data_IF_100838650296
#
_entry.id   IF_100838650296
#
_cell.length_a   1.000
_cell.length_b   1.000
_cell.length_c   1.000
_cell.angle_alpha   90.00
_cell.angle_beta   90.00
_cell.angle_gamma   90.00
#
_symmetry.space_group_name_H-M   'P 1'
#
loop_
_entity.id
_entity.type
_entity.pdbx_description
1 polymer ?
#
# COMPACT_ATOMS: atom_id res chain seq x y z
N UNK A 1 -12.89 -11.67 5.23
CA UNK A 1 -12.84 -10.76 5.13
C UNK A 1 -14.47 -10.08 5.66
N UNK A 2 -14.55 -9.05 6.22
CA UNK A 2 -15.29 -7.89 7.52
C UNK A 2 -16.60 -7.33 7.10
N UNK A 3 -15.93 -6.06 5.90
CA UNK A 3 -16.39 -5.26 5.21
C UNK A 3 -15.93 -4.79 4.13
N UNK A 4 -16.76 -4.24 2.89
CA UNK A 4 -15.59 -3.43 2.28
C UNK A 4 -16.03 -2.11 2.60
N UNK A 5 -15.06 -1.29 2.05
CA UNK A 5 -15.38 0.48 2.47
C UNK A 5 -14.87 0.95 1.23
N UNK A 6 -15.79 1.81 0.58
CA UNK A 6 -15.25 2.54 -0.99
C UNK A 6 -15.29 3.73 -0.52
N UNK A 7 -14.33 4.41 -1.00
CA UNK A 7 -13.63 5.91 -0.48
C UNK A 7 -14.00 6.52 -1.56
N UNK A 8 -15.24 7.37 -1.79
CA UNK A 8 -15.59 7.79 -2.90
C UNK A 8 -15.10 9.32 -3.01
N UNK A 9 -13.81 9.65 -3.74
CA UNK A 9 -13.43 11.14 -4.13
C UNK A 9 -14.04 11.39 -5.16
N UNK A 10 -14.64 10.99 -5.55
CA UNK A 10 -15.83 11.65 -6.79
C UNK A 10 -16.81 12.97 -6.32
N UNK A 11 -16.14 14.00 -6.39
CA UNK A 11 -17.39 15.12 -6.13
C UNK A 11 -18.90 14.57 -6.30
N UNK A 12 -18.67 14.45 -7.49
CA UNK A 12 -20.51 13.43 -7.83
C UNK A 12 -21.08 11.84 -7.32
N UNK A 13 -21.88 11.80 -6.26
CA UNK A 13 -21.96 10.73 -6.10
C UNK A 13 -22.22 9.55 -6.81
N UNK A 14 -22.23 8.41 -6.66
CA UNK A 14 -22.28 6.90 -7.48
C UNK A 14 -23.59 7.16 -8.02
N UNK A 15 -23.74 6.72 -9.30
CA UNK A 15 -25.21 6.64 -10.13
C UNK A 15 -26.43 5.59 -9.17
N UNK A 16 -27.10 6.18 -8.31
CA UNK A 16 -27.83 5.57 -7.78
C UNK A 16 -28.44 3.84 -8.19
N UNK A 17 -28.24 3.74 -9.92
CA UNK A 17 -28.70 2.44 -10.68
C UNK A 17 -27.71 1.76 -10.50
N UNK A 18 -26.03 2.28 -10.33
CA UNK A 18 -24.88 1.23 -9.88
C UNK A 18 -25.32 0.36 -8.82
N UNK A 19 -25.24 -0.92 -9.76
CA UNK A 19 -25.44 -2.42 -9.45
C UNK A 19 -23.69 -2.70 -8.24
N UNK A 20 -23.69 -2.59 -7.10
CA UNK A 20 -22.87 -3.37 -6.31
C UNK A 20 -22.26 -5.25 -6.68
N UNK A 21 -21.63 -5.44 -6.47
CA UNK A 21 -20.95 -7.14 -6.09
C UNK A 21 -22.06 -7.54 -5.30
N UNK A 22 -23.37 -8.64 -5.23
CA UNK A 22 -23.46 -9.26 -4.26
C UNK A 22 -22.20 -10.39 -3.61
N UNK A 23 -21.65 -9.54 -2.51
CA UNK A 23 -21.28 -10.06 -1.17
C UNK A 23 -21.64 -10.87 0.01
N UNK A 24 -20.69 -11.64 0.27
CA UNK A 24 -20.99 -12.33 2.17
C UNK A 24 -21.01 -11.07 2.76
N UNK A 25 -20.34 -10.02 2.78
CA UNK A 25 -20.00 -8.98 3.79
C UNK A 25 -20.50 -7.05 3.09
N UNK A 26 -21.20 -6.86 4.13
CA UNK A 26 -21.54 -4.70 3.35
C UNK A 26 -20.53 -4.77 2.98
N UNK A 27 -20.71 -3.53 1.77
CA UNK A 27 -20.45 -2.89 1.01
C UNK A 27 -20.48 -1.06 2.02
N UNK A 28 -20.02 -0.62 2.50
CA UNK A 28 -20.17 0.84 2.85
C UNK A 28 -19.30 1.92 1.54
N UNK A 29 -20.53 2.27 1.61
CA UNK A 29 -19.89 3.89 0.43
C UNK A 29 -19.44 5.17 1.42
N UNK A 30 -18.42 5.07 1.41
CA UNK A 30 -17.93 7.05 2.41
C UNK A 30 -17.96 7.81 1.18
N UNK A 31 -18.70 9.10 0.93
CA UNK A 31 -18.28 10.33 0.14
C UNK A 31 -17.37 11.50 1.06
N UNK A 32 -16.78 11.64 0.25
CA UNK A 32 -15.27 12.17 0.72
C UNK A 32 -15.76 13.80 0.34
N UNK A 33 -15.42 14.67 1.13
CA UNK A 33 -15.92 15.91 0.62
C UNK A 33 -15.07 16.75 0.12
N UNK A 34 -13.75 16.06 -0.47
CA UNK A 34 -12.49 16.77 -1.13
C UNK A 34 -11.85 15.69 -2.13
N UNK A 35 -11.54 15.63 -3.34
CA UNK A 35 -10.73 14.77 -4.06
C UNK A 35 -9.36 14.78 -3.08
N UNK A 36 -9.03 13.43 -2.14
CA UNK A 36 -7.30 13.98 -1.26
C UNK A 36 -7.53 12.44 -1.45
N UNK A 37 -5.77 12.11 -1.68
CA UNK A 37 -5.43 10.51 -1.75
C UNK A 37 -5.38 10.37 -0.21
N UNK A 38 -5.38 11.44 0.90
CA UNK A 38 -5.59 11.03 2.16
C UNK A 38 -6.71 10.59 2.61
N UNK A 39 -7.65 10.91 1.90
CA UNK A 39 -9.35 9.93 2.53
C UNK A 39 -9.28 8.07 2.78
N UNK A 40 -8.25 7.66 2.10
CA UNK A 40 -7.98 6.38 2.63
C UNK A 40 -7.43 5.82 3.61
N UNK A 41 -6.26 6.87 4.63
CA UNK A 41 -6.24 6.40 5.93
C UNK A 41 -7.33 6.88 6.78
N UNK A 42 -7.69 7.92 6.56
CA UNK A 42 -8.87 8.06 7.54
C UNK A 42 -9.51 6.66 8.61
N UNK A 43 -9.38 7.16 10.21
CA UNK A 43 -9.70 5.85 11.22
C UNK A 43 -11.37 6.56 11.02
N UNK A 44 -11.61 5.95 9.52
CA UNK A 44 -12.95 5.83 9.75
C UNK A 44 -13.99 4.68 11.10
N UNK A 45 -15.20 4.87 11.75
CA UNK A 45 -15.45 4.27 12.92
C UNK A 45 -15.88 2.66 12.40
N UNK A 46 -16.26 2.99 11.07
CA UNK A 46 -16.56 1.77 10.11
C UNK A 46 -15.48 0.59 10.00
N UNK A 47 -14.52 0.75 10.60
CA UNK A 47 -13.06 0.10 10.04
C UNK A 47 -13.18 -0.96 11.36
N UNK A 48 -14.12 -1.99 11.65
CA UNK A 48 -14.05 -2.80 13.46
C UNK A 48 -12.91 -3.54 13.30
N UNK A 49 -11.52 -4.06 12.40
CA UNK A 49 -10.72 -4.69 12.39
C UNK A 49 -9.75 -4.94 12.65
N UNK A 50 -8.17 -5.22 13.30
CA UNK A 50 -7.06 -4.81 12.89
C UNK A 50 -6.18 -4.20 11.74
N UNK A 51 -6.73 -5.40 10.93
CA UNK A 51 -5.90 -5.49 9.43
C UNK A 51 -6.74 -4.82 8.56
N UNK A 52 -6.50 -4.07 7.78
CA UNK A 52 -6.66 -2.97 6.66
C UNK A 52 -6.14 -3.65 5.49
N UNK A 53 -6.72 -4.03 4.32
CA UNK A 53 -6.23 -3.89 3.04
C UNK A 53 -6.86 -3.09 2.09
N UNK A 54 -5.93 -2.47 2.07
CA UNK A 54 -5.64 -0.89 0.96
C UNK A 54 -5.26 -1.28 -0.18
N UNK A 55 -6.12 -1.44 -1.30
CA UNK A 55 -6.68 -1.91 -2.82
C UNK A 55 -6.06 -0.20 -3.43
N UNK A 56 -5.84 -0.08 -4.26
CA UNK A 56 -6.54 0.79 -5.60
C UNK A 56 -7.37 0.53 -6.40
N UNK A 57 -8.62 1.20 -7.02
CA UNK A 57 -9.41 0.73 -8.17
C UNK A 57 -8.85 0.39 -8.96
N UNK A 58 -7.84 0.38 -9.93
CA UNK A 58 -7.16 -0.23 -10.54
C UNK A 58 -6.12 -1.10 -10.69
N UNK A 59 -6.36 -1.82 -9.31
CA UNK A 59 -5.49 -3.13 -9.58
C UNK A 59 -6.19 -4.39 -9.05
N UNK A 60 -5.82 -5.52 -9.81
CA UNK A 60 -6.63 -6.82 -9.54
C UNK A 60 -5.43 -8.03 -8.75
N UNK A 61 -6.08 -8.20 -7.01
CA UNK A 61 -5.65 -9.29 -7.04
C UNK A 61 -6.29 -10.45 -6.49
N UNK A 62 -5.84 -11.85 -6.88
CA UNK A 62 -6.90 -12.79 -6.76
C UNK A 62 -7.03 -13.33 -5.54
N UNK A 63 -8.16 -14.42 -5.02
CA UNK A 63 -8.19 -14.46 -3.65
C UNK A 63 -7.20 -15.44 -2.91
N UNK A 64 -6.50 -16.16 -3.75
CA UNK A 64 -5.05 -16.75 -2.82
C UNK A 64 -4.11 -16.02 -2.36
N UNK A 65 -3.83 -14.75 -3.44
CA UNK A 65 -2.98 -13.90 -3.10
C UNK A 65 -3.27 -12.84 -1.44
N UNK A 66 -5.18 -12.40 -1.73
CA UNK A 66 -5.51 -11.46 -0.49
C UNK A 66 -5.02 -12.48 0.99
N UNK A 67 -5.10 -13.90 1.17
CA UNK A 67 -5.65 -15.20 1.74
C UNK A 67 -3.80 -14.96 2.27
N UNK A 68 -3.01 -15.27 1.03
CA UNK A 68 -1.38 -15.33 1.80
C UNK A 68 -0.79 -13.55 2.41
N UNK A 69 -1.31 -12.57 1.61
CA UNK A 69 -1.26 -11.99 2.23
C UNK A 69 -1.22 -11.45 3.67
N UNK A 70 -2.90 -11.67 3.69
CA UNK A 70 -3.01 -11.60 5.12
C UNK A 70 -2.38 -12.71 6.34
N UNK A 71 -2.70 -14.05 5.83
CA UNK A 71 -1.38 -14.59 6.87
C UNK A 71 0.22 -14.00 7.11
N UNK A 72 0.45 -13.91 6.06
CA UNK A 72 1.80 -13.12 6.50
C UNK A 72 1.58 -11.41 7.56
N UNK A 73 0.92 -10.97 7.17
CA UNK A 73 0.52 -9.91 7.74
C UNK A 73 0.23 -9.96 9.52
N UNK A 74 -0.71 -11.22 9.76
CA UNK A 74 -1.11 -11.76 10.95
C UNK A 74 0.05 -12.11 11.77
N UNK A 75 1.37 -12.30 10.85
CA UNK A 75 3.09 -12.83 11.61
C UNK A 75 3.55 -11.54 12.04
N UNK A 76 3.16 -10.38 10.96
CA UNK A 76 4.05 -9.27 11.13
C UNK A 76 3.16 -8.08 11.15
N UNK A 77 2.54 -8.08 12.39
CA UNK A 77 1.18 -6.90 12.13
C UNK A 77 1.56 -5.57 12.53
N UNK A 78 2.96 -4.89 13.03
CA UNK A 78 3.70 -3.80 13.41
C UNK A 78 4.37 -4.03 11.42
N UNK A 79 3.96 -3.88 10.56
CA UNK A 79 4.93 -3.94 9.51
C UNK A 79 3.87 -3.64 8.26
N UNK A 80 4.28 -2.63 7.15
CA UNK A 80 3.37 -3.13 6.09
C UNK A 80 4.10 -4.45 5.13
N UNK A 81 2.67 -4.45 4.68
CA UNK A 81 2.88 -6.33 4.26
C UNK A 81 1.93 -5.87 2.97
N UNK A 82 2.89 -5.94 1.69
CA UNK A 82 2.34 -5.31 -0.09
C UNK A 82 3.17 -6.49 -0.95
N UNK A 83 2.56 -6.12 -1.78
CA UNK A 83 2.79 -6.42 -3.19
C UNK A 83 3.78 -5.41 -3.75
N UNK A 84 3.56 -4.35 -4.36
CA UNK A 84 4.46 -3.62 -5.29
C UNK A 84 5.28 -3.17 -4.22
N UNK A 85 6.97 -3.35 -4.42
CA UNK A 85 7.70 -3.07 -3.72
C UNK A 85 8.43 -1.88 -4.60
N UNK A 86 9.30 -1.09 -3.67
CA UNK A 86 9.88 0.29 -4.25
C UNK A 86 10.77 0.28 -3.18
N UNK A 87 11.70 1.29 -3.67
CA UNK A 87 12.61 1.27 -2.88
C UNK A 87 13.64 2.82 -3.25
N UNK A 88 14.39 3.64 -2.31
CA UNK A 88 14.39 5.00 -2.30
C UNK A 88 16.07 4.81 -2.32
N UNK A 89 17.00 6.04 -3.04
CA UNK A 89 18.39 5.57 -3.05
C UNK A 89 18.95 7.14 -3.10
N UNK A 90 20.27 7.64 -2.27
CA UNK A 90 21.46 8.34 -2.21
C UNK A 90 22.20 8.85 -3.33
N UNK A 91 21.27 9.95 -4.42
CA UNK A 91 22.66 10.16 -5.43
C UNK A 91 23.47 11.65 -4.70
N UNK A 92 25.11 10.98 -4.53
CA UNK A 92 26.11 11.68 -3.90
C UNK A 92 25.94 13.35 -4.86
N UNK A 93 26.45 13.18 -5.96
CA UNK A 93 25.92 13.93 -6.99
C UNK A 93 24.88 15.36 -6.81
N UNK A 94 24.02 14.65 -6.58
CA UNK A 94 22.63 15.59 -6.27
C UNK A 94 22.65 16.05 -4.77
N UNK A 95 23.33 14.76 -4.11
CA UNK A 95 23.08 15.17 -2.62
C UNK A 95 21.65 15.29 -2.38
N UNK A 96 20.73 14.16 -2.42
CA UNK A 96 19.47 14.00 -2.63
C UNK A 96 19.25 12.71 -3.16
N UNK A 97 17.92 12.23 -1.89
CA UNK A 97 17.34 10.94 -2.27
C UNK A 97 16.34 10.86 -3.51
N UNK A 98 16.13 9.73 -4.16
CA UNK A 98 15.54 9.46 -4.88
C UNK A 98 14.65 8.59 -4.90
N UNK A 99 14.21 8.53 -5.81
CA UNK A 99 12.73 7.46 -5.83
C UNK A 99 12.79 6.54 -7.17
N UNK A 100 13.31 4.96 -6.66
CA UNK A 100 13.30 4.25 -7.41
C UNK A 100 12.16 3.38 -7.75
N UNK A 101 11.47 2.87 -9.28
CA UNK A 101 10.67 2.11 -9.62
C UNK A 101 10.93 1.33 -10.42
N UNK A 102 12.68 0.76 -10.45
CA UNK A 102 12.85 -0.19 -11.42
C UNK A 102 12.71 -1.97 -10.38
N UNK A 103 13.17 -2.86 -11.18
CA UNK A 103 12.74 -4.16 -10.65
C UNK A 103 14.03 -4.34 -9.93
N UNK A 104 14.16 -4.14 -8.56
CA UNK A 104 15.43 -4.48 -7.42
C UNK A 104 15.42 -5.49 -6.57
N UNK A 105 16.23 -6.14 -6.31
CA UNK A 105 16.47 -7.07 -4.99
C UNK A 105 16.02 -6.12 -4.00
N UNK A 106 16.67 -5.35 -3.64
CA UNK A 106 16.39 -4.32 -2.50
C UNK A 106 15.42 -3.32 -2.59
N UNK A 107 14.76 -3.33 -1.61
CA UNK A 107 13.06 -2.31 -1.34
C UNK A 107 13.19 -1.79 -0.34
N UNK A 108 12.67 -0.88 0.28
CA UNK A 108 12.36 0.30 1.30
C UNK A 108 10.97 0.61 1.67
N UNK A 109 10.11 0.27 0.44
CA UNK A 109 9.06 0.77 0.51
C UNK A 109 7.98 -0.23 -0.31
N UNK A 110 6.79 -0.44 0.55
CA UNK A 110 5.72 -0.87 -0.48
C UNK A 110 4.73 -0.02 -0.40
N UNK A 111 3.91 -0.46 -1.49
CA UNK A 111 2.84 0.80 -2.13
C UNK A 111 1.53 0.58 -1.63
N UNK A 112 0.86 1.46 -1.11
CA UNK A 112 -0.55 0.84 -0.30
C UNK A 112 -1.82 1.00 -1.25
N UNK A 113 -1.37 0.48 -2.64
CA UNK A 113 -1.99 0.64 -3.41
C UNK A 113 -2.85 -0.89 -3.49
N UNK A 114 -1.59 -1.77 -2.74
CA UNK A 114 -2.24 -3.11 -2.87
C UNK A 114 -1.63 -3.69 -1.62
N UNK A 115 -2.04 -3.60 -0.35
CA UNK A 115 -1.21 -3.64 1.53
C UNK A 115 -2.06 -4.01 2.19
N UNK A 116 -0.86 -4.68 3.54
CA UNK A 116 -2.01 -4.86 4.71
C UNK A 116 -1.07 -4.04 5.88
N UNK A 117 -1.74 -3.44 6.24
CA UNK A 117 -1.33 -2.94 7.31
C UNK A 117 -2.10 -2.85 8.77
N UNK A 118 -1.76 -2.25 10.14
CA UNK A 118 -2.81 -2.57 11.20
C UNK A 118 -3.27 -1.15 11.19
N UNK A 119 -5.04 -0.98 11.58
CA UNK A 119 -5.73 0.34 12.07
C UNK A 119 -5.19 1.15 12.84
N UNK A 120 -4.26 0.84 13.18
CA UNK A 120 -3.73 1.74 14.59
C UNK A 120 -2.61 3.11 13.68
N UNK A 121 -2.61 2.63 12.53
CA UNK A 121 -1.72 3.58 11.24
C UNK A 121 -3.04 4.18 11.11
N UNK A 122 -3.95 4.02 10.66
CA UNK A 122 -4.64 5.51 9.88
C UNK A 122 -5.29 6.49 11.07
N UNK A 123 -4.86 6.07 12.22
CA UNK A 123 -5.20 7.00 13.30
C UNK A 123 -3.73 7.78 13.22
N UNK A 124 -2.40 7.05 13.50
CA UNK A 124 -1.09 7.78 13.44
C UNK A 124 -0.81 8.60 12.20
N UNK A 125 -1.60 8.05 11.01
CA UNK A 125 -1.38 8.81 10.12
C UNK A 125 -2.35 10.16 10.21
N UNK A 126 -3.37 10.09 10.92
CA UNK A 126 -4.43 11.42 10.73
C UNK A 126 -4.07 11.97 11.99
N UNK A 127 -3.74 11.30 13.20
CA UNK A 127 -3.73 12.01 14.46
C UNK A 127 -2.16 12.70 14.98
N UNK A 128 -1.48 11.54 14.82
CA UNK A 128 0.25 11.77 15.19
C UNK A 128 1.10 12.20 14.40
N UNK A 129 0.96 11.97 13.03
CA UNK A 129 1.75 12.51 11.74
C UNK A 129 1.29 13.64 11.45
N UNK A 130 2.43 14.85 11.42
CA UNK A 130 2.25 16.35 11.62
C UNK A 130 1.29 16.60 9.80
N UNK A 131 0.16 17.72 10.33
CA UNK A 131 -0.61 17.77 8.99
C UNK A 131 0.15 18.31 7.86
N UNK A 132 1.21 19.21 7.80
CA UNK A 132 2.05 19.49 6.49
C UNK A 132 2.40 17.94 6.15
N UNK A 133 2.61 17.13 6.47
CA UNK A 133 2.61 16.14 5.70
C UNK A 133 1.31 15.87 4.93
N UNK A 134 0.27 15.51 5.19
CA UNK A 134 -1.10 15.05 4.51
C UNK A 134 -1.04 16.69 3.77
N UNK A 135 -0.90 17.86 3.99
CA UNK A 135 -0.66 19.04 3.45
C UNK A 135 0.00 18.46 1.99
N UNK A 136 1.16 18.20 2.19
CA UNK A 136 1.97 17.99 1.14
C UNK A 136 1.43 16.53 0.09
N UNK A 137 1.16 15.77 0.65
CA UNK A 137 0.17 14.64 -0.30
C UNK A 137 -0.42 15.61 -1.12
N UNK A 138 -1.40 16.72 -0.32
CA UNK A 138 -2.82 16.90 -1.30
C UNK A 138 -2.20 18.11 -2.27
N UNK A 139 -0.92 18.11 -1.79
CA UNK A 139 -0.53 19.64 -2.77
C UNK A 139 0.35 18.83 -4.16
N UNK A 140 0.96 17.67 -3.95
CA UNK A 140 1.58 17.18 -5.29
C UNK A 140 0.28 16.20 -5.66
N UNK A 141 -0.19 15.86 -5.10
CA UNK A 141 -1.53 15.08 -5.44
C UNK A 141 -1.02 13.73 -5.36
N UNK A 142 0.31 13.43 -4.54
CA UNK A 142 1.02 12.15 -4.69
C UNK A 142 1.57 11.72 -3.50
N UNK A 143 2.13 10.62 -3.21
CA UNK A 143 3.11 10.40 -1.91
C UNK A 143 2.41 9.97 -0.89
N UNK A 144 1.15 9.39 -0.84
CA UNK A 144 0.74 9.05 0.59
C UNK A 144 1.01 7.89 0.89
N UNK A 145 1.35 6.96 0.02
CA UNK A 145 1.90 5.71 0.26
C UNK A 145 3.51 6.05 1.08
N UNK A 146 4.18 7.06 0.07
CA UNK A 146 5.61 7.47 0.80
C UNK A 146 5.41 7.87 2.35
N UNK A 147 4.47 8.50 2.35
CA UNK A 147 4.15 9.10 3.84
C UNK A 147 4.31 8.18 4.27
N UNK A 148 3.18 7.33 4.29
CA UNK A 148 2.96 6.18 5.29
C UNK A 148 3.83 5.12 5.08
N UNK A 149 4.58 4.70 4.04
CA UNK A 149 6.11 4.11 4.40
C UNK A 149 7.04 4.64 5.89
N UNK A 150 7.17 6.21 5.38
CA UNK A 150 8.22 6.95 6.60
C UNK A 150 7.33 6.77 7.91
N UNK A 151 5.94 7.14 8.04
CA UNK A 151 5.47 6.52 9.23
C UNK A 151 5.54 5.92 9.97
N UNK A 152 5.78 4.43 9.46
CA UNK A 152 5.72 3.39 10.06
C UNK A 152 7.12 2.58 10.18
N UNK A 153 7.98 3.33 9.04
CA UNK A 153 9.54 3.22 9.80
C UNK A 153 10.27 4.11 10.79
N UNK A 154 9.74 5.24 10.80
CA UNK A 154 9.87 5.71 11.68
C UNK A 154 9.30 4.74 13.58
N UNK A 155 8.09 4.95 13.73
CA UNK A 155 7.08 4.19 14.74
C UNK A 155 7.96 2.73 14.99
N UNK A 156 8.23 1.63 13.89
CA UNK A 156 8.85 0.30 14.23
C UNK A 156 9.99 0.51 13.86
N UNK A 157 10.68 1.29 13.69
CA UNK A 157 12.04 0.66 13.20
C UNK A 157 12.62 -0.51 12.02
N UNK A 158 11.70 -0.54 11.43
CA UNK A 158 11.53 -1.89 10.80
C UNK A 158 10.93 -1.63 9.28
N UNK A 159 11.99 -2.31 8.49
CA UNK A 159 11.85 -2.19 7.13
C UNK A 159 10.26 -2.90 7.02
N UNK A 160 9.11 -2.56 5.71
CA UNK A 160 8.12 -3.16 4.96
C UNK A 160 8.34 -4.77 4.82
N UNK A 161 7.57 -5.58 4.54
CA UNK A 161 7.41 -6.87 4.50
C UNK A 161 6.85 -7.16 2.89
N UNK A 162 7.26 -7.46 1.61
CA UNK A 162 7.22 -8.07 0.55
C UNK A 162 6.73 -9.32 0.67
N UNK A 163 5.34 -9.50 -0.30
CA UNK A 163 4.84 -10.25 -0.41
C UNK A 163 4.92 -10.86 -2.16
N UNK A 164 4.92 -12.17 -2.28
CA UNK A 164 5.03 -12.70 -3.77
C UNK A 164 6.46 -11.59 -4.90
N UNK A 165 6.09 -12.44 -6.24
CA UNK A 165 6.99 -12.27 -7.33
C UNK A 165 6.40 -10.83 -7.79
N UNK A 166 5.14 -9.88 -7.46
CA UNK A 166 3.93 -9.16 -8.22
C UNK A 166 5.32 -7.81 -8.08
N UNK A 167 6.16 -7.38 -8.81
CA UNK A 167 6.38 -6.06 -9.02
C UNK A 167 5.69 -4.68 -9.08
N UNK A 168 4.33 -4.90 -10.14
CA UNK A 168 3.81 -3.37 -10.55
C UNK A 168 2.42 -4.87 -10.52
N UNK A 169 0.80 -4.04 -10.90
CA UNK A 169 -0.68 -4.54 -11.24
C UNK A 169 0.13 -3.33 -12.26
N UNK A 170 -0.54 -4.12 -13.58
CA UNK A 170 -0.63 -2.97 -14.88
C UNK A 170 -2.72 -3.01 -14.98
N UNK A 171 -3.04 -1.96 -15.23
CA UNK A 171 -4.57 -2.10 -15.73
C UNK A 171 -5.15 -1.92 -16.93
N UNK A 172 -5.25 -2.95 -17.44
CA UNK A 172 -5.63 -3.23 -19.03
C UNK A 172 -6.30 -2.67 -19.16
N UNK A 173 -7.73 -2.15 -18.71
CA UNK A 173 -8.55 -1.49 -19.22
C UNK A 173 -8.57 0.13 -18.69
N UNK A 174 -7.67 0.56 -17.79
CA UNK A 174 -7.39 2.02 -18.03
C UNK A 174 -6.49 2.89 -19.05
N UNK A 175 -7.33 3.82 -19.61
CA UNK A 175 -6.67 4.62 -20.15
C UNK A 175 -5.81 5.23 -19.75
N UNK A 176 -5.39 6.54 -18.66
CA UNK A 176 -4.83 6.82 -18.12
C UNK A 176 -4.86 6.91 -16.95
N UNK A 177 -3.69 7.25 -15.83
CA UNK A 177 -3.19 6.51 -14.68
C UNK A 177 -2.67 7.80 -13.51
N UNK A 178 -2.64 7.88 -13.09
CA UNK A 178 -1.71 8.79 -12.13
C UNK A 178 -0.20 8.88 -12.18
N UNK A 179 0.29 7.57 -12.96
CA UNK A 179 1.56 7.05 -13.06
C UNK A 179 2.00 7.62 -14.19
N UNK A 180 1.13 7.90 -15.00
CA UNK A 180 1.32 8.27 -16.17
C UNK A 180 1.52 9.96 -16.66
N UNK A 181 1.49 10.63 -15.73
CA UNK A 181 1.97 12.29 -15.60
C UNK A 181 3.33 12.54 -15.83
N UNK A 182 3.69 13.28 -16.43
CA UNK A 182 5.24 13.57 -16.88
C UNK A 182 6.52 13.67 -15.61
N UNK A 183 5.73 14.27 -14.33
CA UNK A 183 6.15 14.35 -13.59
C UNK A 183 6.32 13.78 -12.38
N UNK A 184 5.12 12.37 -12.42
CA UNK A 184 5.14 11.62 -11.54
C UNK A 184 6.13 11.05 -10.95
N UNK A 185 7.45 10.49 -11.01
CA UNK A 185 8.67 9.95 -10.67
C UNK A 185 8.96 11.09 -9.98
N UNK A 186 9.24 12.05 -10.64
CA UNK A 186 10.19 13.78 -10.12
C UNK A 186 9.47 13.89 -9.11
N UNK A 187 8.27 13.84 -9.07
CA UNK A 187 7.42 14.37 -7.55
C UNK A 187 7.61 13.45 -6.13
N UNK A 188 7.29 12.19 -6.46
CA UNK A 188 8.23 11.22 -5.80
C UNK A 188 9.50 11.54 -5.19
N UNK A 189 10.53 11.70 -5.92
CA UNK A 189 12.10 11.84 -5.42
C UNK A 189 11.63 13.43 -4.68
N UNK A 190 10.76 14.15 -4.38
CA UNK A 190 10.80 15.41 -4.26
C UNK A 190 9.94 15.84 -2.43
N UNK A 191 9.17 14.25 -2.89
CA UNK A 191 8.22 14.08 -1.60
C UNK A 191 9.61 13.40 -0.50
N UNK A 192 10.22 12.15 -1.14
CA UNK A 192 11.27 11.71 -0.16
C UNK A 192 12.26 13.16 0.60
N UNK A 193 12.77 13.69 -0.28
CA UNK A 193 13.55 14.78 -0.24
C UNK A 193 12.90 15.35 1.22
N UNK A 194 11.53 16.01 0.99
CA UNK A 194 10.50 16.79 1.51
C UNK A 194 10.69 16.13 3.32
N UNK A 195 10.21 15.24 2.72
CA UNK A 195 10.06 14.11 4.29
C UNK A 195 11.17 14.19 4.96
N UNK A 196 12.46 13.65 4.16
CA UNK A 196 13.39 13.39 5.07
C UNK A 196 13.89 15.14 6.03
N UNK A 197 13.34 15.73 5.06
CA UNK A 197 13.88 17.43 6.06
C UNK A 197 13.17 17.40 6.79
N UNK A 198 11.91 17.17 7.11
CA UNK A 198 10.75 17.56 7.86
C UNK A 198 10.58 16.47 8.83
N UNK A 199 10.96 15.39 9.25
CA UNK A 199 11.33 14.35 10.42
C UNK A 199 12.95 14.21 10.70
N UNK A 200 14.00 15.43 10.04
CA UNK A 200 15.05 15.15 10.53
C UNK A 200 16.42 14.67 10.07
N UNK A 201 15.60 13.49 9.55
CA UNK A 201 16.36 12.08 8.82
C UNK A 201 15.75 11.40 8.09
N UNK A 202 15.77 10.27 7.45
CA UNK A 202 15.44 9.22 6.70
C UNK A 202 14.88 7.97 6.99
N UNK A 203 13.93 7.79 7.66
CA UNK A 203 13.03 6.65 8.48
C UNK A 203 13.11 4.92 7.76
N UNK A 204 13.21 5.66 6.31
CA UNK A 204 13.12 3.95 5.62
C UNK A 204 14.27 2.81 5.58
N UNK A 205 13.33 2.16 5.78
CA UNK A 205 14.95 1.11 5.90
C UNK A 205 14.50 -0.09 4.73
N UNK A 206 16.25 -0.82 4.49
CA UNK A 206 16.27 -1.35 3.22
C UNK A 206 15.52 -2.53 3.78
N UNK A 207 15.21 -3.70 3.07
CA UNK A 207 14.98 -5.18 3.14
C UNK A 207 15.34 -6.10 1.58
N UNK A 208 15.61 -6.97 1.73
CA UNK A 208 15.45 -7.61 0.65
C UNK A 208 14.83 -9.12 0.70
N UNK A 209 13.81 -9.00 2.32
CA UNK A 209 12.98 -10.43 2.28
C UNK A 209 12.01 -10.33 1.76
N UNK A 210 11.81 -11.67 1.61
CA UNK A 210 10.38 -11.73 0.38
C UNK A 210 9.93 -12.98 1.29
N UNK A 211 8.37 -12.86 2.13
CA UNK A 211 7.60 -13.97 2.49
C UNK A 211 6.90 -14.18 0.78
N UNK A 212 7.91 -15.39 0.00
CA UNK A 212 7.35 -16.45 -0.48
C UNK A 212 6.00 -17.55 -0.24
N UNK A 213 4.92 -17.97 -0.92
CA UNK A 213 4.40 -19.04 -0.77
C UNK A 213 5.09 -20.01 -1.20
N UNK A 214 5.78 -20.84 -0.54
CA UNK A 214 6.50 -22.12 -1.00
C UNK A 214 5.39 -23.01 -2.03
N UNK A 215 4.49 -23.02 -1.68
CA UNK A 215 3.31 -24.23 -2.45
C UNK A 215 1.55 -23.40 -2.05
N UNK A 216 1.18 -22.30 -2.03
CA UNK A 216 0.01 -22.16 -1.63
C UNK A 216 -0.90 -22.05 -2.59
N UNK A 217 -1.65 -23.36 -2.38
CA UNK A 217 -2.85 -23.39 -3.43
C UNK A 217 -1.96 -24.14 -4.96
N UNK A 218 -0.64 -24.44 -4.82
CA UNK A 218 -0.14 -24.82 -6.18
C UNK A 218 -0.62 -26.43 -6.25
N UNK A 219 -1.21 -26.47 -7.76
CA UNK A 219 -1.34 -27.77 -7.98
C UNK A 219 -0.17 -28.56 -8.21
N UNK A 220 -0.33 -28.82 -7.19
CA UNK A 220 0.90 -30.27 -7.07
C UNK A 220 0.33 -31.86 -8.03
N UNK A 221 1.68 -32.18 -9.32
CA UNK A 221 1.89 -33.27 -9.77
C UNK A 221 1.73 -34.29 -8.69
N UNK A 222 0.74 -35.54 -9.05
CA UNK A 222 0.42 -36.57 -8.35
C UNK A 222 1.62 -37.53 -8.04
N UNK A 223 3.03 -37.17 -8.45
CA UNK A 223 3.86 -37.99 -8.18
C UNK A 223 4.66 -37.02 -7.21
N UNK A 224 4.85 -35.93 -6.65
CA UNK A 224 5.34 -35.07 -5.84
C UNK A 224 4.87 -34.53 -4.68
N UNK A 225 3.84 -35.19 -3.91
CA UNK A 225 2.85 -34.96 -3.13
C UNK A 225 3.83 -35.26 -1.76
N UNK A 226 4.92 -36.56 -1.47
CA UNK A 226 5.36 -37.13 -0.35
C UNK A 226 6.06 -36.24 0.47
N UNK A 227 6.69 -34.78 -0.28
CA UNK A 227 7.43 -33.80 0.98
C UNK A 227 5.87 -33.10 1.25
N UNK A 228 4.88 -33.65 1.53
CA UNK A 228 3.79 -32.57 2.27
C UNK A 228 2.65 -33.67 3.27
N UNK A 229 2.40 -34.45 3.53
CA UNK A 229 1.72 -35.30 3.69
C UNK A 229 0.87 -34.50 5.37
N UNK A 230 1.26 -33.71 6.08
CA UNK A 230 0.77 -32.93 7.18
C UNK A 230 0.79 -31.64 7.09
N UNK A 231 0.13 -31.01 5.85
CA UNK A 231 -0.42 -29.70 6.38
C UNK A 231 -2.05 -29.92 6.24
#
# INVERSE_FOLDING_TARGET
MHSVLVIWNNPIPPNPDLSWPQLHVPIKVILSQNNSLNNRFLPYDLIETDAILSIDDDIQLRHDEIVFGFRVWREHRDQLVGFPARAHFWNGSDSSWFYNSDYMCEFSMILTGAAFFHKYYTFAYTSEMSPDIRNMVDNYFNCEDIAMNFLLAHITRKPPLKVTLHWSFDCVYCGSTLHDRPDHYAARSRCINWLTNHYGYNPLMYSQYRADSVLFKTRIPLGKQKCYKYI
#
